data_IF_673970476236
#
_entry.id   IF_673970476236
#
_cell.length_a   1.000
_cell.length_b   1.000
_cell.length_c   1.000
_cell.angle_alpha   90.00
_cell.angle_beta   90.00
_cell.angle_gamma   90.00
#
_symmetry.space_group_name_H-M   'P 1'
#
loop_
_entity.id
_entity.type
_entity.pdbx_description
1 polymer ?
#
# COMPACT_ATOMS: atom_id res chain seq x y z
N UNK A 1 -20.03 -24.43 -6.80
CA UNK A 1 -18.76 -23.48 -6.44
C UNK A 1 -19.38 -22.63 -5.41
N UNK A 2 -20.30 -21.46 -6.01
CA UNK A 2 -20.52 -20.09 -4.78
C UNK A 2 -20.86 -20.85 -3.19
N UNK A 3 -21.01 -21.79 -3.24
CA UNK A 3 -22.06 -22.20 -1.82
C UNK A 3 -20.59 -22.73 -0.99
N UNK A 4 -19.20 -23.01 -1.38
CA UNK A 4 -18.24 -23.37 -0.31
C UNK A 4 -17.56 -22.05 0.03
N UNK A 5 -17.81 -21.24 -0.80
CA UNK A 5 -16.93 -19.55 -0.78
C UNK A 5 -17.10 -19.04 0.46
N UNK A 6 -19.01 -18.87 0.46
CA UNK A 6 -19.63 -18.72 1.40
C UNK A 6 -19.73 -19.07 2.76
N UNK A 7 -19.66 -20.51 2.93
CA UNK A 7 -19.58 -21.16 4.01
C UNK A 7 -18.22 -20.77 4.73
N UNK A 8 -17.06 -20.90 3.80
CA UNK A 8 -15.61 -20.95 4.27
C UNK A 8 -15.17 -19.02 4.75
N UNK A 9 -16.51 -18.16 4.47
CA UNK A 9 -16.44 -16.62 4.52
C UNK A 9 -17.14 -16.32 6.15
N UNK A 10 -17.94 -17.53 6.35
CA UNK A 10 -18.67 -17.58 7.29
C UNK A 10 -18.32 -17.76 8.13
N UNK A 11 -17.61 -19.37 8.27
CA UNK A 11 -16.75 -19.80 9.04
C UNK A 11 -15.73 -18.79 9.41
N UNK A 12 -14.93 -18.16 8.89
CA UNK A 12 -13.77 -17.38 9.03
C UNK A 12 -14.11 -16.33 9.80
N UNK A 13 -15.35 -15.77 9.65
CA UNK A 13 -15.80 -14.23 10.40
C UNK A 13 -16.75 -14.99 11.85
N UNK A 14 -17.41 -16.21 11.59
CA UNK A 14 -17.50 -16.84 13.16
C UNK A 14 -16.50 -17.07 14.19
N UNK A 15 -15.31 -18.00 13.68
CA UNK A 15 -13.98 -18.19 14.41
C UNK A 15 -13.58 -16.65 14.91
N UNK A 16 -13.27 -15.78 13.84
CA UNK A 16 -13.40 -14.17 14.39
C UNK A 16 -14.26 -13.76 15.28
N UNK A 17 -15.20 -13.86 15.30
CA UNK A 17 -15.95 -12.96 16.23
C UNK A 17 -16.07 -13.80 17.92
N UNK A 18 -15.41 -14.75 17.56
CA UNK A 18 -15.39 -15.79 19.41
C UNK A 18 -13.75 -15.72 19.48
N UNK A 19 -13.27 -14.87 19.14
CA UNK A 19 -12.11 -14.66 19.35
C UNK A 19 -10.70 -15.91 18.69
N UNK A 20 -10.48 -16.73 17.96
CA UNK A 20 -10.32 -17.66 17.20
C UNK A 20 -9.81 -17.81 15.61
N UNK A 21 -9.27 -18.25 15.04
CA UNK A 21 -8.16 -18.04 13.91
C UNK A 21 -7.50 -16.69 13.52
N UNK A 22 -7.29 -17.75 12.31
CA UNK A 22 -5.72 -16.77 11.86
C UNK A 22 -6.19 -15.18 11.56
N UNK A 23 -7.59 -14.97 11.04
CA UNK A 23 -8.20 -13.89 10.90
C UNK A 23 -8.35 -12.79 11.90
N UNK A 24 -8.60 -13.51 13.28
CA UNK A 24 -8.72 -12.88 14.55
C UNK A 24 -7.23 -12.28 14.69
N UNK A 25 -6.38 -13.55 14.95
CA UNK A 25 -5.53 -12.82 15.39
C UNK A 25 -4.48 -11.94 14.74
N UNK A 26 -4.54 -11.82 13.61
CA UNK A 26 -4.32 -10.55 12.72
C UNK A 26 -4.66 -9.61 12.99
N UNK A 27 -6.27 -9.45 12.70
CA UNK A 27 -6.75 -8.25 13.12
C UNK A 27 -6.74 -7.84 14.64
N UNK A 28 -6.43 -8.64 15.80
CA UNK A 28 -6.02 -8.15 17.07
C UNK A 28 -4.56 -7.80 16.98
N UNK A 29 -3.94 -8.16 16.51
CA UNK A 29 -2.13 -7.81 16.35
C UNK A 29 -2.18 -6.43 15.67
N UNK A 30 -2.81 -6.07 14.67
CA UNK A 30 -2.64 -5.22 13.84
C UNK A 30 -3.24 -3.94 14.98
N UNK A 31 -4.53 -4.53 15.43
CA UNK A 31 -4.81 -3.52 16.32
C UNK A 31 -4.23 -2.61 18.11
N UNK A 32 -3.79 -3.68 18.70
CA UNK A 32 -3.05 -3.74 19.39
C UNK A 32 -1.80 -2.84 18.87
N UNK A 33 -1.05 -3.03 17.77
CA UNK A 33 0.55 -2.56 17.25
C UNK A 33 0.32 -1.15 17.25
N UNK A 34 -1.31 -0.60 16.43
CA UNK A 34 -1.50 0.81 16.34
C UNK A 34 -1.91 1.78 17.60
N UNK A 35 -2.70 0.83 18.20
CA UNK A 35 -3.28 1.19 19.74
C UNK A 35 -1.86 1.53 20.42
N UNK A 36 -0.68 0.51 20.32
CA UNK A 36 0.24 0.80 21.19
C UNK A 36 1.31 1.68 20.77
N UNK A 37 1.82 2.11 19.41
CA UNK A 37 1.86 3.04 18.72
C UNK A 37 1.82 4.52 18.78
N UNK A 38 0.49 4.36 19.25
CA UNK A 38 0.06 5.81 19.59
C UNK A 38 -0.15 6.78 21.11
N UNK A 39 0.00 5.02 21.84
CA UNK A 39 0.16 5.32 23.47
C UNK A 39 1.37 5.89 23.43
N UNK A 40 2.70 5.34 23.09
CA UNK A 40 3.76 5.37 23.29
C UNK A 40 4.82 6.30 22.83
N UNK A 41 4.27 6.77 21.17
CA UNK A 41 4.94 7.76 20.48
C UNK A 41 3.97 8.98 19.60
N UNK A 42 3.09 8.37 20.56
CA UNK A 42 1.92 9.82 19.23
C UNK A 42 1.66 9.66 18.45
N UNK A 43 1.89 8.61 17.35
CA UNK A 43 2.06 8.98 15.73
C UNK A 43 3.10 9.02 14.99
N UNK A 44 4.28 9.07 15.86
CA UNK A 44 5.45 9.01 15.24
C UNK A 44 6.00 7.65 14.69
N UNK A 45 5.76 6.52 15.03
CA UNK A 45 6.29 5.59 15.16
C UNK A 45 7.67 4.83 16.00
N UNK A 46 7.32 3.37 16.20
CA UNK A 46 8.24 2.63 17.06
C UNK A 46 9.68 2.73 16.70
N UNK A 47 9.69 2.89 15.19
CA UNK A 47 11.03 2.66 14.83
C UNK A 47 11.22 1.62 13.87
N UNK A 48 12.31 1.38 12.87
CA UNK A 48 12.39 0.43 11.84
C UNK A 48 12.50 -1.04 13.07
N UNK A 49 12.05 -2.22 12.71
CA UNK A 49 12.22 -3.22 13.46
C UNK A 49 11.69 -3.71 14.70
N UNK A 50 11.14 -2.14 15.32
CA UNK A 50 10.65 -1.72 16.29
C UNK A 50 9.49 -2.60 16.70
N UNK A 51 8.52 -2.69 15.26
CA UNK A 51 7.53 -3.92 15.55
C UNK A 51 7.93 -5.82 16.33
N UNK A 52 8.48 -6.22 15.77
CA UNK A 52 8.74 -7.00 15.93
C UNK A 52 9.17 -7.41 17.86
N UNK A 53 10.20 -6.70 17.66
CA UNK A 53 11.01 -6.07 19.42
C UNK A 53 9.51 -5.83 20.43
N UNK A 54 9.01 -4.96 19.97
CA UNK A 54 7.67 -4.89 20.78
C UNK A 54 6.92 -5.56 21.22
N UNK A 55 6.32 -6.94 19.89
CA UNK A 55 5.37 -7.87 20.02
C UNK A 55 6.02 -9.21 20.82
N UNK A 56 7.26 -9.05 20.60
CA UNK A 56 7.79 -10.20 21.40
C UNK A 56 7.64 -9.52 22.62
N UNK A 57 8.29 -8.23 23.24
CA UNK A 57 7.99 -8.04 24.60
C UNK A 57 6.44 -8.54 25.39
N UNK A 58 5.72 -8.21 24.49
CA UNK A 58 4.19 -8.08 25.05
C UNK A 58 4.06 -9.52 26.00
N UNK A 59 4.41 -10.51 25.24
CA UNK A 59 4.71 -12.04 24.92
C UNK A 59 3.41 -12.77 25.09
N UNK A 60 2.25 -12.14 24.44
CA UNK A 60 1.14 -12.52 24.20
C UNK A 60 0.70 -13.70 23.14
N UNK A 61 0.39 -15.23 23.58
CA UNK A 61 0.56 -15.58 22.94
C UNK A 61 -0.38 -15.95 21.43
N UNK A 62 -1.61 -14.86 21.27
CA UNK A 62 -2.58 -14.94 20.58
C UNK A 62 -1.89 -13.51 19.36
N UNK A 63 -1.00 -13.20 19.47
CA UNK A 63 -0.49 -11.83 18.84
C UNK A 63 0.91 -13.17 17.59
N UNK A 64 0.77 -12.18 16.46
CA UNK A 64 1.70 -13.02 15.48
C UNK A 64 2.94 -11.56 15.45
N UNK A 65 3.95 -12.63 15.66
CA UNK A 65 5.02 -11.86 15.76
C UNK A 65 5.34 -11.42 14.11
N UNK A 66 5.24 -11.73 13.22
CA UNK A 66 5.11 -11.04 11.79
C UNK A 66 3.68 -10.15 11.58
N UNK A 67 3.38 -9.48 11.09
CA UNK A 67 2.44 -8.59 10.97
C UNK A 67 2.33 -8.57 9.25
N UNK A 68 1.31 -9.34 9.22
CA UNK A 68 1.07 -9.63 7.22
C UNK A 68 0.43 -8.80 6.87
N UNK A 69 0.95 -7.21 6.54
CA UNK A 69 0.53 -6.53 6.11
C UNK A 69 1.56 -5.32 5.95
N UNK A 70 2.25 -4.88 4.96
CA UNK A 70 3.15 -3.87 4.72
C UNK A 70 2.32 -2.57 4.98
N UNK A 71 1.24 -2.37 5.04
CA UNK A 71 0.79 -0.81 4.87
C UNK A 71 0.62 -0.81 6.85
N UNK A 72 0.35 -2.27 7.79
CA UNK A 72 0.71 -1.97 8.93
C UNK A 72 1.91 -1.98 9.34
N UNK A 73 2.92 -2.21 8.97
CA UNK A 73 4.33 -2.14 8.98
C UNK A 73 4.85 -0.82 8.84
N UNK A 74 4.57 -0.03 7.78
CA UNK A 74 4.40 1.03 7.58
C UNK A 74 4.23 2.52 8.58
N UNK A 75 2.92 1.92 9.05
CA UNK A 75 1.78 2.71 9.81
C UNK A 75 2.69 2.85 11.46
N UNK A 76 2.90 1.35 11.85
CA UNK A 76 3.32 1.15 13.18
C UNK A 76 4.72 1.56 13.46
N UNK A 77 5.81 1.47 12.44
CA UNK A 77 7.37 1.32 12.21
C UNK A 77 7.74 3.35 12.20
N UNK A 78 6.82 3.51 10.89
CA UNK A 78 7.30 4.92 10.69
C UNK A 78 6.15 5.71 10.83
N UNK A 79 5.50 5.34 11.49
CA UNK A 79 4.02 6.69 11.79
C UNK A 79 3.12 6.65 10.84
N UNK A 80 2.38 8.33 11.07
CA UNK A 80 1.36 8.00 10.46
C UNK A 80 1.51 9.37 9.43
N UNK A 81 2.38 10.15 9.74
CA UNK A 81 3.10 10.85 8.41
C UNK A 81 3.90 10.71 7.47
N UNK A 82 4.81 9.56 7.52
CA UNK A 82 5.26 8.61 6.74
C UNK A 82 4.17 7.52 6.22
N UNK A 83 3.30 7.61 6.65
CA UNK A 83 2.19 6.28 5.74
C UNK A 83 1.28 6.96 4.83
N UNK A 84 1.06 8.13 5.28
CA UNK A 84 0.31 9.22 4.56
C UNK A 84 0.97 9.71 3.50
N UNK A 85 2.10 10.14 3.95
CA UNK A 85 2.83 10.68 2.26
C UNK A 85 3.01 9.75 1.27
N UNK A 86 3.52 8.09 1.89
CA UNK A 86 3.56 6.47 0.99
C UNK A 86 2.16 6.85 0.27
N UNK A 87 1.41 6.81 0.84
CA UNK A 87 0.09 6.82 0.30
C UNK A 87 -0.35 7.44 -0.60
N UNK A 88 -0.25 8.55 -0.58
CA UNK A 88 -0.57 10.31 -1.34
C UNK A 88 0.35 9.82 -2.42
N UNK A 89 2.08 9.29 -2.19
CA UNK A 89 2.82 9.07 -3.34
C UNK A 89 1.91 8.29 -4.01
N UNK A 90 1.55 7.11 -3.55
CA UNK A 90 1.20 6.07 -4.88
C UNK A 90 -0.32 6.39 -5.18
N UNK A 91 -1.39 7.09 -4.34
CA UNK A 91 -2.32 7.84 -5.12
C UNK A 91 -2.06 8.08 -6.16
N UNK A 92 -1.10 9.41 -6.14
CA UNK A 92 -0.55 10.32 -7.33
C UNK A 92 -0.19 9.38 -8.79
N UNK A 93 0.98 8.30 -8.24
CA UNK A 93 1.37 7.83 -9.67
C UNK A 93 0.18 7.22 -9.72
N UNK A 94 -0.55 6.59 -9.39
CA UNK A 94 -1.90 5.92 -9.87
C UNK A 94 -2.45 6.71 -11.19
N UNK A 95 -2.96 7.41 -10.56
CA UNK A 95 -3.63 9.28 -10.77
C UNK A 95 -2.76 9.29 -12.34
N UNK A 96 -1.59 9.33 -12.27
CA UNK A 96 -0.88 10.03 -13.58
C UNK A 96 -1.00 8.98 -14.51
N UNK A 97 -0.29 7.70 -14.35
CA UNK A 97 -0.64 6.31 -15.06
C UNK A 97 -2.45 6.17 -15.54
N UNK A 98 -3.39 6.59 -14.87
CA UNK A 98 -5.03 6.49 -15.32
C UNK A 98 -5.07 7.49 -16.76
N UNK A 99 -4.53 8.76 -16.14
CA UNK A 99 -4.77 10.14 -17.07
C UNK A 99 -3.53 9.61 -18.37
N UNK A 100 -2.43 9.35 -18.45
CA UNK A 100 -1.80 8.88 -19.54
C UNK A 100 -2.37 7.87 -20.19
N UNK A 101 -3.26 6.87 -19.73
CA UNK A 101 -3.99 5.68 -20.30
C UNK A 101 -4.89 6.22 -21.37
N UNK A 102 -5.73 6.99 -20.10
CA UNK A 102 -7.15 7.34 -21.02
C UNK A 102 -6.54 8.65 -22.19
N UNK A 103 -5.60 9.60 -22.12
CA UNK A 103 -5.17 10.33 -23.00
C UNK A 103 -4.70 9.77 -24.50
N UNK A 104 -3.69 8.12 -24.30
CA UNK A 104 -3.04 7.62 -25.11
C UNK A 104 -3.17 6.72 -25.70
N UNK A 105 -3.98 5.60 -24.90
CA UNK A 105 -5.24 3.95 -24.70
C UNK A 105 -4.10 3.45 -24.96
N UNK A 106 -2.63 3.80 -24.89
CA UNK A 106 -1.51 2.66 -25.27
C UNK A 106 -1.31 1.68 -24.05
N UNK A 107 -1.67 -0.16 -24.34
CA UNK A 107 -1.89 -1.10 -23.40
C UNK A 107 -0.94 -0.79 -22.15
N UNK A 108 0.47 -0.70 -22.57
CA UNK A 108 1.54 -0.42 -21.95
C UNK A 108 1.15 0.31 -20.17
N UNK A 109 -0.05 1.02 -20.04
CA UNK A 109 -0.44 1.81 -19.44
C UNK A 109 -1.34 1.00 -18.09
N UNK A 110 -1.99 0.40 -19.12
CA UNK A 110 -3.16 -0.35 -18.44
C UNK A 110 -2.04 -1.98 -17.58
N UNK A 111 -1.23 -2.01 -18.28
CA UNK A 111 -0.60 -2.75 -17.34
C UNK A 111 0.08 -2.82 -16.65
N UNK A 112 0.09 -1.54 -16.32
CA UNK A 112 1.17 -0.67 -14.97
C UNK A 112 -0.23 -0.47 -14.39
N UNK A 113 -1.41 -0.13 -14.89
CA UNK A 113 -2.33 0.05 -13.43
C UNK A 113 -2.59 -1.21 -13.04
N UNK A 114 -2.56 -2.39 -13.56
CA UNK A 114 -3.12 -3.47 -13.06
C UNK A 114 -1.84 -3.77 -12.39
N UNK A 115 -0.53 -3.59 -12.50
CA UNK A 115 0.61 -3.96 -11.63
C UNK A 115 0.06 -3.28 -10.14
N UNK A 116 0.06 -2.07 -10.77
CA UNK A 116 -0.10 -1.33 -9.52
C UNK A 116 -0.97 -1.34 -8.36
N UNK A 117 -2.66 -1.71 -9.06
CA UNK A 117 -3.46 -2.44 -7.70
C UNK A 117 -2.95 -4.15 -7.92
N UNK A 118 -2.33 -5.04 -8.15
CA UNK A 118 -1.64 -6.03 -7.88
C UNK A 118 -0.35 -5.71 -6.53
N UNK A 119 0.10 -4.84 -6.78
CA UNK A 119 0.96 -4.41 -5.46
C UNK A 119 0.11 -3.66 -4.43
N UNK A 120 -0.91 -3.00 -4.40
CA UNK A 120 -1.35 -2.47 -3.37
C UNK A 120 -2.55 -3.82 -2.94
N UNK A 121 -3.05 -5.37 -3.34
CA UNK A 121 -3.13 -6.41 -2.82
C UNK A 121 -2.56 -7.53 -2.35
N UNK A 122 -1.25 -7.32 -2.83
CA UNK A 122 0.16 -8.30 -2.66
C UNK A 122 0.59 -7.65 -1.41
N UNK A 123 0.67 -6.54 -1.13
CA UNK A 123 1.51 -5.93 0.05
C UNK A 123 0.56 -6.02 1.32
N UNK A 124 -0.78 -6.62 1.28
CA UNK A 124 -1.19 -7.73 2.62
C UNK A 124 -1.05 -8.85 2.28
N UNK A 125 0.26 -9.78 1.80
CA UNK A 125 0.90 -11.03 1.91
C UNK A 125 1.86 -10.95 2.91
N UNK A 126 2.40 -12.34 3.08
CA UNK A 126 3.60 -12.27 4.25
C UNK A 126 4.75 -11.79 4.43
N UNK A 127 4.76 -11.59 5.23
CA UNK A 127 6.07 -10.78 5.67
C UNK A 127 7.44 -10.72 5.11
N UNK A 128 7.82 -11.74 3.72
CA UNK A 128 8.78 -11.17 3.27
C UNK A 128 8.51 -10.58 1.84
N UNK A 129 7.75 -9.82 1.83
CA UNK A 129 7.37 -8.98 1.02
C UNK A 129 8.17 -7.93 0.42
N UNK A 130 8.87 -6.96 2.00
CA UNK A 130 9.67 -5.85 1.78
C UNK A 130 11.44 -6.42 1.60
N UNK A 131 11.58 -7.74 1.96
CA UNK A 131 13.09 -8.17 1.35
C UNK A 131 12.66 -8.97 -0.16
N UNK A 132 11.30 -8.30 -0.92
CA UNK A 132 11.48 -8.55 -2.00
C UNK A 132 11.73 -7.48 -3.48
N UNK A 133 12.80 -7.20 -3.72
CA UNK A 133 13.47 -5.92 -4.10
C UNK A 133 12.01 -5.85 -5.48
N UNK A 134 11.80 -6.99 -6.28
CA UNK A 134 11.21 -6.92 -7.41
C UNK A 134 9.87 -5.97 -7.14
N UNK A 135 9.25 -6.10 -6.30
CA UNK A 135 7.70 -5.84 -5.37
C UNK A 135 7.43 -4.16 -6.06
N UNK A 136 9.17 -3.40 -6.20
CA UNK A 136 9.09 -1.65 -6.75
C UNK A 136 8.70 -1.34 -7.91
N UNK A 137 8.91 -2.59 -8.89
CA UNK A 137 9.22 -2.46 -10.24
C UNK A 137 7.63 -1.70 -10.40
N UNK A 138 6.14 -2.01 -10.08
CA UNK A 138 5.00 -1.08 -10.29
C UNK A 138 5.21 0.28 -10.24
N UNK A 139 5.67 0.69 -8.81
CA UNK A 139 6.22 2.00 -8.72
C UNK A 139 6.94 2.81 -9.61
N UNK A 140 8.36 1.75 -9.98
CA UNK A 140 9.11 2.77 -10.92
C UNK A 140 9.08 3.25 -12.23
N UNK A 141 7.89 1.59 -12.20
CA UNK A 141 7.38 2.14 -14.15
C UNK A 141 6.57 3.38 -14.00
N UNK A 142 5.77 3.24 -12.91
CA UNK A 142 4.20 4.69 -12.68
C UNK A 142 5.09 5.81 -12.52
N UNK A 143 6.47 5.73 -11.84
CA UNK A 143 7.29 7.10 -11.73
C UNK A 143 7.55 7.75 -13.04
N UNK A 144 8.14 7.17 -14.04
CA UNK A 144 8.29 6.81 -15.30
C UNK A 144 7.56 7.42 -16.29
N UNK A 145 6.09 6.96 -15.99
CA UNK A 145 4.98 6.99 -16.09
C UNK A 145 4.16 8.73 -16.28
N UNK A 146 4.54 8.74 -14.91
CA UNK A 146 3.88 10.52 -14.49
C UNK A 146 5.41 11.57 -15.00
N UNK A 147 6.34 10.91 -15.58
CA UNK A 147 7.32 11.94 -15.77
C UNK A 147 6.95 12.48 -17.18
N UNK A 148 6.83 11.02 -18.10
CA UNK A 148 6.44 11.28 -19.48
C UNK A 148 4.96 11.96 -19.84
N UNK A 149 4.00 12.24 -18.64
CA UNK A 149 2.97 13.17 -18.28
C UNK A 149 3.17 14.55 -18.38
N UNK A 150 4.38 15.04 -17.32
CA UNK A 150 4.95 16.29 -17.17
C UNK A 150 5.48 16.52 -18.24
N UNK A 151 6.15 15.87 -18.94
CA UNK A 151 7.30 16.57 -20.01
C UNK A 151 6.12 16.75 -21.34
N UNK A 152 4.93 16.07 -21.58
CA UNK A 152 3.76 16.27 -22.34
C UNK A 152 3.34 17.60 -22.03
N UNK A 153 3.06 17.74 -20.98
CA UNK A 153 2.15 18.87 -20.76
C UNK A 153 2.95 20.41 -21.04
N UNK A 154 3.94 20.14 -20.59
CA UNK A 154 5.37 21.40 -20.90
C UNK A 154 5.27 21.45 -22.44
N UNK A 155 5.46 20.59 -23.37
CA UNK A 155 5.55 20.70 -24.59
C UNK A 155 4.26 21.08 -24.95
N UNK A 156 3.05 20.96 -24.71
CA UNK A 156 1.66 21.40 -24.86
C UNK A 156 1.90 23.18 -24.64
N UNK A 157 1.99 23.11 -23.61
CA UNK A 157 2.32 24.76 -23.28
C UNK A 157 3.06 25.71 -24.00
N UNK A 158 4.24 25.12 -24.24
CA UNK A 158 5.21 25.56 -24.70
C UNK A 158 5.11 26.04 -26.68
N UNK A 159 4.20 25.02 -27.07
CA UNK A 159 3.65 25.29 -27.91
C UNK A 159 2.50 25.81 -28.81
N UNK A 160 1.71 25.99 -27.51
CA UNK A 160 0.79 27.49 -27.00
C UNK A 160 0.99 28.71 -27.26
N UNK A 161 2.22 28.69 -26.76
CA UNK A 161 2.64 29.82 -26.46
C UNK A 161 3.85 30.90 -27.72
N UNK A 162 4.17 29.88 -28.16
CA UNK A 162 4.90 30.31 -29.72
C UNK A 162 3.57 30.47 -30.53
N UNK A 163 2.47 30.08 -30.75
CA UNK A 163 1.66 30.34 -31.50
C UNK A 163 0.95 31.66 -31.13
N UNK A 164 0.73 32.11 -29.95
CA UNK A 164 0.35 33.50 -29.51
C UNK A 164 1.41 34.27 -29.66
N UNK A 165 2.90 34.48 -30.22
CA UNK A 165 3.66 35.50 -30.44
C UNK A 165 3.98 35.86 -32.21
N UNK A 166 3.41 34.56 -32.81
CA UNK A 166 3.33 34.39 -34.19
C UNK A 166 2.18 35.43 -34.74
N UNK A 167 1.39 36.14 -34.02
CA UNK A 167 0.30 36.74 -34.42
C UNK A 167 0.42 38.06 -33.79
#
# INVERSE_FOLDING_TARGET
MKMGLLNELSGQQETASIGLGSMYRRLYTYFVSVKNMFVQTYGVGIGPGGFFNFLESLNDKDLLLSPHSMWVEILVEYGIILFLTFAACIIYLFYNVCVLFKNTKKEIYAQIICMVIAFVLASNAPSGFFGMDFMWIPIGLSMIASNLLILREKEKQNTYVFRKESY
#
